data_IF_038998591071
#
_entry.id   IF_038998591071
#
_cell.length_a   1.000
_cell.length_b   1.000
_cell.length_c   1.000
_cell.angle_alpha   90.00
_cell.angle_beta   90.00
_cell.angle_gamma   90.00
#
_symmetry.space_group_name_H-M   'P 1'
#
loop_
_entity.id
_entity.type
_entity.pdbx_description
1 polymer ?
#
# COMPACT_ATOMS: atom_id res chain seq x y z
N UNK A 1 18.28 -14.32 -28.52
CA UNK A 1 16.83 -13.83 -28.82
C UNK A 1 16.24 -14.08 -27.80
N UNK A 2 15.58 -15.28 -27.29
CA UNK A 2 14.45 -16.00 -26.04
C UNK A 2 15.24 -15.11 -24.73
N UNK A 3 16.55 -15.45 -23.95
CA UNK A 3 17.53 -15.05 -22.79
C UNK A 3 16.97 -13.20 -22.74
N UNK A 4 17.37 -12.68 -23.54
CA UNK A 4 16.65 -11.15 -23.98
C UNK A 4 15.42 -10.93 -23.39
N UNK A 5 14.57 -11.18 -23.75
CA UNK A 5 13.37 -11.52 -23.59
C UNK A 5 13.07 -11.94 -22.23
N UNK A 6 13.59 -12.97 -21.63
CA UNK A 6 13.31 -13.22 -20.58
C UNK A 6 13.87 -12.03 -18.99
N UNK A 7 15.17 -11.86 -19.65
CA UNK A 7 15.56 -10.51 -19.40
C UNK A 7 14.71 -9.40 -19.05
N UNK A 8 14.10 -8.89 -20.19
CA UNK A 8 13.36 -7.91 -19.93
C UNK A 8 12.32 -7.57 -19.09
N UNK A 9 11.63 -9.12 -19.31
CA UNK A 9 10.40 -9.66 -18.71
C UNK A 9 10.74 -9.65 -17.04
N UNK A 10 11.68 -10.34 -16.63
CA UNK A 10 11.76 -10.49 -15.26
C UNK A 10 12.65 -8.45 -14.37
N UNK A 11 13.07 -7.85 -15.63
CA UNK A 11 13.13 -6.45 -15.07
C UNK A 11 11.70 -5.60 -15.13
N UNK A 12 10.73 -5.97 -16.22
CA UNK A 12 9.69 -5.12 -16.16
C UNK A 12 8.81 -5.57 -14.83
N UNK A 13 8.92 -6.80 -14.08
CA UNK A 13 8.18 -7.67 -13.34
C UNK A 13 8.58 -7.00 -11.96
N UNK A 14 10.14 -7.32 -11.78
CA UNK A 14 10.62 -6.51 -10.47
C UNK A 14 10.57 -5.20 -10.31
N UNK A 15 10.73 -4.14 -11.89
CA UNK A 15 10.01 -2.49 -11.84
C UNK A 15 8.83 -2.46 -11.16
N UNK A 16 7.59 -3.56 -11.59
CA UNK A 16 6.44 -3.39 -11.32
C UNK A 16 6.15 -3.97 -9.76
N UNK A 17 6.81 -4.75 -9.28
CA UNK A 17 6.80 -5.02 -7.85
C UNK A 17 7.90 -3.69 -6.86
N UNK A 18 8.58 -3.21 -7.47
CA UNK A 18 8.87 -1.89 -6.85
C UNK A 18 8.20 -1.06 -6.95
N UNK A 19 7.17 -0.49 -8.18
CA UNK A 19 6.14 0.50 -7.79
C UNK A 19 4.96 0.00 -7.81
N UNK A 20 4.76 -1.55 -6.93
CA UNK A 20 3.63 -1.91 -6.94
C UNK A 20 3.99 -1.72 -5.24
N UNK A 21 3.51 -0.62 -4.59
CA UNK A 21 3.50 -0.19 -3.27
C UNK A 21 2.12 -0.20 -2.67
N UNK A 22 1.57 -1.48 -3.20
CA UNK A 22 -0.31 -1.43 -2.51
C UNK A 22 -0.10 -3.17 -2.00
N UNK A 23 -0.24 -3.03 -0.57
CA UNK A 23 -0.57 -4.58 -0.16
C UNK A 23 -2.01 -4.72 0.18
N UNK A 24 -2.37 -5.91 0.72
CA UNK A 24 -3.66 -6.16 0.91
C UNK A 24 -3.88 -5.96 2.50
N UNK A 25 -4.93 -4.97 2.97
CA UNK A 25 -5.21 -4.81 4.25
C UNK A 25 -4.57 -6.00 5.62
N UNK A 26 -5.33 -6.86 5.20
CA UNK A 26 -4.96 -7.98 5.81
C UNK A 26 -2.95 -8.01 6.04
N UNK A 27 -2.41 -7.70 5.19
CA UNK A 27 -0.89 -7.96 5.18
C UNK A 27 -0.55 -6.86 6.19
N UNK A 28 -1.06 -5.82 6.05
CA UNK A 28 -0.89 -4.29 7.00
C UNK A 28 -1.28 -4.45 8.23
N UNK A 29 -2.36 -5.17 8.12
CA UNK A 29 -2.62 -5.39 9.89
C UNK A 29 -1.94 -6.60 10.76
N UNK A 30 -1.00 -7.22 9.87
CA UNK A 30 0.15 -8.38 10.52
C UNK A 30 1.36 -8.00 11.26
N UNK A 31 1.40 -8.72 12.38
CA UNK A 31 3.46 -7.87 13.26
C UNK A 31 4.16 -9.51 12.69
N UNK A 32 5.09 -8.86 12.03
CA UNK A 32 5.43 -7.86 11.68
C UNK A 32 5.64 -6.90 10.65
N UNK A 33 5.19 -5.92 10.41
CA UNK A 33 5.26 -5.65 9.24
C UNK A 33 5.76 -5.45 8.26
N UNK A 34 5.74 -5.43 6.71
CA UNK A 34 6.23 -6.21 5.53
C UNK A 34 7.19 -4.95 5.45
N UNK A 35 8.64 -5.50 4.73
CA UNK A 35 9.40 -4.63 5.05
C UNK A 35 10.06 -3.16 3.97
N UNK A 36 10.07 -2.21 4.31
CA UNK A 36 10.09 -0.75 3.86
C UNK A 36 8.27 -0.10 3.75
N UNK A 37 7.87 -0.76 4.96
CA UNK A 37 6.21 -0.17 5.22
C UNK A 37 6.54 0.77 6.54
N UNK A 38 5.67 1.98 6.39
CA UNK A 38 6.23 3.07 7.28
C UNK A 38 4.93 2.59 8.24
N UNK A 39 4.72 2.20 9.28
CA UNK A 39 3.78 1.88 10.22
C UNK A 39 2.58 3.52 10.45
N UNK A 40 3.10 4.50 10.41
CA UNK A 40 2.39 5.97 10.43
C UNK A 40 1.82 6.40 9.54
N UNK A 41 1.72 5.35 8.02
CA UNK A 41 1.36 5.66 6.79
C UNK A 41 0.96 4.61 6.37
N UNK A 42 0.36 3.68 6.80
CA UNK A 42 -0.42 2.22 6.49
C UNK A 42 -1.22 2.53 5.12
N UNK A 43 -1.93 3.77 5.05
CA UNK A 43 -2.83 3.99 4.17
C UNK A 43 -2.49 4.07 2.44
N UNK A 44 -1.43 4.54 2.91
CA UNK A 44 -0.50 5.05 1.58
C UNK A 44 -0.21 3.70 0.83
N UNK A 45 -0.11 2.38 1.55
CA UNK A 45 0.29 1.09 1.08
C UNK A 45 -0.97 0.33 0.65
N UNK A 46 -2.63 1.43 0.60
CA UNK A 46 -3.40 0.40 0.21
C UNK A 46 -4.09 0.56 -0.96
N UNK A 47 -4.58 -0.37 -1.64
CA UNK A 47 -5.63 0.18 -2.78
C UNK A 47 -6.57 0.87 -2.40
N UNK A 48 -7.16 1.60 -3.05
CA UNK A 48 -8.44 2.35 -3.25
C UNK A 48 -9.24 1.62 -2.49
N UNK A 49 -9.52 0.19 -3.38
CA UNK A 49 -10.45 -0.57 -3.31
C UNK A 49 -10.66 -0.86 -1.73
N UNK A 50 -9.33 -1.30 -1.15
CA UNK A 50 -8.78 -2.30 0.37
C UNK A 50 -9.21 -0.75 1.36
N UNK A 51 -8.77 0.53 0.33
CA UNK A 51 -8.76 1.36 1.64
C UNK A 51 -10.57 1.66 1.73
N UNK A 52 -11.10 1.10 0.63
CA UNK A 52 -12.92 1.56 0.79
C UNK A 52 -13.11 3.58 0.60
N UNK A 53 -12.23 4.54 0.39
CA UNK A 53 -12.15 5.62 -0.09
C UNK A 53 -11.14 5.90 -0.60
N UNK A 54 -11.15 6.93 -1.42
CA UNK A 54 -10.32 7.10 -2.29
C UNK A 54 -9.29 8.42 -1.91
N UNK A 55 -7.70 7.85 -2.14
CA UNK A 55 -6.99 9.06 -1.36
C UNK A 55 -7.27 10.97 -1.66
N UNK A 56 -8.18 10.58 -2.44
CA UNK A 56 -8.46 12.63 -2.60
C UNK A 56 -9.52 12.60 -1.52
N UNK A 57 -10.34 11.95 -1.40
CA UNK A 57 -11.42 11.73 -0.17
C UNK A 57 -10.39 11.63 0.72
N UNK A 58 -9.55 10.66 1.03
CA UNK A 58 -9.07 11.13 2.66
C UNK A 58 -8.08 12.02 2.83
N UNK A 59 -7.30 12.32 1.48
CA UNK A 59 -6.62 13.87 2.20
C UNK A 59 -7.37 14.84 2.51
N UNK A 60 -8.26 15.12 1.35
CA UNK A 60 -9.75 16.18 2.03
C UNK A 60 -10.51 16.30 3.03
N UNK A 61 -10.33 14.95 4.05
CA UNK A 61 -11.21 15.26 5.56
C UNK A 61 -9.49 15.59 6.31
N UNK A 62 -10.69 16.22 7.27
CA UNK A 62 -9.38 16.94 8.59
C UNK A 62 -9.29 15.85 9.25
N UNK A 63 -7.36 16.06 9.92
CA UNK A 63 -6.93 15.48 10.59
C UNK A 63 -7.25 14.21 11.51
N UNK A 64 -8.47 14.91 12.22
CA UNK A 64 -9.35 14.25 13.22
C UNK A 64 -10.22 12.88 12.38
N UNK A 65 -10.39 13.12 11.21
CA UNK A 65 -11.58 12.14 10.47
C UNK A 65 -10.51 11.39 10.06
N UNK A 66 -9.28 11.44 9.28
CA UNK A 66 -8.41 10.48 9.27
C UNK A 66 -7.68 9.73 10.48
N UNK A 67 -7.37 9.81 11.42
CA UNK A 67 -7.18 9.37 12.52
C UNK A 67 -8.52 8.74 12.93
N UNK A 68 -9.72 8.85 13.44
CA UNK A 68 -10.51 8.07 13.43
C UNK A 68 -10.82 6.88 11.98
N UNK A 69 -10.70 7.22 11.14
CA UNK A 69 -10.63 6.20 9.96
C UNK A 69 -9.44 4.88 10.12
N UNK A 70 -8.23 5.17 10.06
CA UNK A 70 -7.31 4.76 10.93
C UNK A 70 -7.38 3.80 11.44
N UNK A 71 -8.01 4.14 12.88
CA UNK A 71 -8.38 3.40 13.79
C UNK A 71 -9.75 2.66 13.76
N UNK A 72 -10.71 2.74 13.06
CA UNK A 72 -11.47 2.42 12.94
C UNK A 72 -11.24 0.82 11.69
N UNK A 73 -10.14 0.87 11.12
CA UNK A 73 -9.39 0.10 10.13
C UNK A 73 -8.26 -0.79 10.82
N UNK A 74 -7.95 -0.60 12.35
CA UNK A 74 -6.80 -0.88 12.69
C UNK A 74 -5.63 -0.39 12.13
N UNK A 75 -5.11 1.06 11.30
CA UNK A 75 -4.28 1.23 10.65
C UNK A 75 -3.92 1.86 11.66
N UNK A 76 -3.82 2.32 12.47
CA UNK A 76 -3.40 3.05 13.85
C UNK A 76 -2.80 2.57 14.88
N UNK A 77 -1.43 3.15 14.46
CA UNK A 77 0.02 2.09 15.50
C UNK A 77 0.30 3.29 16.48
#
# INVERSE_FOLDING_TARGET
LVINIMKLTLVQDALAQLMKTQFPLEELLRSPLPEGVDPQHLEVYLSDQDFQVTRYEYASLPGWKQIDLKKSKGLFC
#
